data_IF_859493127254
#
_entry.id   IF_859493127254
#
_cell.length_a   1.000
_cell.length_b   1.000
_cell.length_c   1.000
_cell.angle_alpha   90.00
_cell.angle_beta   90.00
_cell.angle_gamma   90.00
#
_symmetry.space_group_name_H-M   'P 1'
#
loop_
_entity.id
_entity.type
_entity.pdbx_description
1 polymer ?
#
# COMPACT_ATOMS: atom_id res chain seq x y z
N UNK A 1 -2.07 1.40 0.90
CA UNK A 1 -3.10 0.88 1.34
C UNK A 1 -3.76 0.20 1.10
N UNK A 2 -3.93 -1.25 1.58
CA UNK A 2 -4.80 -2.42 0.90
C UNK A 2 -4.45 -3.11 -0.61
N UNK A 3 -3.29 -3.05 -0.73
CA UNK A 3 -2.18 -3.85 -1.48
C UNK A 3 -2.88 -5.24 -1.32
N UNK A 4 -2.75 -5.90 -2.34
CA UNK A 4 -3.95 -7.28 -2.12
C UNK A 4 -2.74 -8.52 -2.93
N UNK A 5 -2.94 -10.04 -2.57
CA UNK A 5 -2.46 -10.79 -3.31
C UNK A 5 -3.46 -11.61 -3.85
N UNK A 6 -4.60 -11.07 -3.91
CA UNK A 6 -5.78 -12.13 -4.19
C UNK A 6 -5.76 -11.27 -6.18
N UNK A 7 -5.96 -12.26 -7.62
CA UNK A 7 -6.33 -11.91 -8.19
C UNK A 7 -6.79 -10.92 -8.93
N UNK A 8 -6.84 -10.01 -9.29
CA UNK A 8 -7.77 -8.92 -10.13
C UNK A 8 -8.64 -7.96 -8.82
N UNK A 9 -7.98 -8.25 -7.88
CA UNK A 9 -8.62 -7.29 -6.77
C UNK A 9 -7.93 -6.02 -6.92
N UNK A 10 -8.48 -4.77 -6.65
CA UNK A 10 -8.61 -3.11 -7.03
C UNK A 10 -7.07 -3.23 -6.33
N UNK A 11 -6.63 -3.57 -4.91
CA UNK A 11 -5.65 -3.65 -4.69
C UNK A 11 -4.18 -3.81 -4.95
N UNK A 12 -4.51 -5.58 -5.88
CA UNK A 12 -3.37 -6.18 -6.67
C UNK A 12 -3.30 -5.75 -8.02
N UNK A 13 -4.26 -5.47 -8.51
CA UNK A 13 -4.33 -4.78 -10.38
C UNK A 13 -3.25 -3.04 -10.08
N UNK A 14 -3.79 -2.32 -9.09
CA UNK A 14 -3.60 -1.08 -9.07
C UNK A 14 -2.26 -1.49 -8.89
N UNK A 15 -1.47 -1.78 -7.46
CA UNK A 15 0.10 -1.83 -7.24
C UNK A 15 0.92 -2.58 -8.74
N UNK A 16 0.07 -3.65 -9.34
CA UNK A 16 0.57 -4.50 -10.98
C UNK A 16 0.94 -3.21 -11.70
N UNK A 17 -0.07 -1.96 -11.84
CA UNK A 17 -0.47 -1.14 -12.97
C UNK A 17 1.04 -0.52 -12.54
N UNK A 18 1.16 0.35 -11.36
CA UNK A 18 2.36 0.86 -10.76
C UNK A 18 3.70 0.37 -10.82
N UNK A 19 3.89 -0.60 -10.89
CA UNK A 19 4.86 -1.39 -10.93
C UNK A 19 5.57 -1.68 -12.44
N UNK A 20 4.62 -1.88 -13.47
CA UNK A 20 4.67 -2.36 -15.19
C UNK A 20 4.50 -1.06 -15.97
N UNK A 21 3.97 -0.08 -15.66
CA UNK A 21 4.16 1.17 -15.95
C UNK A 21 5.19 2.47 -16.05
N UNK A 22 6.47 1.69 -15.45
CA UNK A 22 7.43 2.86 -15.22
C UNK A 22 7.28 3.84 -14.61
N UNK A 23 7.05 3.58 -13.35
CA UNK A 23 6.70 4.12 -12.04
C UNK A 23 8.50 4.25 -11.65
N UNK A 24 9.37 5.54 -11.60
CA UNK A 24 10.80 5.22 -11.23
C UNK A 24 10.99 5.50 -9.71
N UNK A 25 9.83 5.77 -9.33
CA UNK A 25 10.04 5.96 -7.55
C UNK A 25 10.10 4.54 -6.10
N UNK A 26 9.87 4.26 -5.60
CA UNK A 26 9.82 3.32 -4.61
C UNK A 26 8.25 3.22 -4.64
N UNK A 27 7.73 1.71 -4.48
CA UNK A 27 6.67 2.14 -3.98
C UNK A 27 6.62 0.33 -3.20
N UNK A 28 5.71 1.05 -1.74
CA UNK A 28 5.56 0.01 -0.28
C UNK A 28 4.62 -0.45 -0.86
N UNK A 29 3.99 -1.89 -1.04
CA UNK A 29 2.90 -2.35 -0.35
C UNK A 29 2.42 -2.45 1.10
N UNK A 30 0.91 -1.99 1.07
CA UNK A 30 0.35 -2.48 2.72
C UNK A 30 -0.67 -3.42 2.96
N UNK A 31 -0.27 -4.24 3.65
CA UNK A 31 -1.64 -5.32 3.88
C UNK A 31 -1.56 -5.93 5.41
N UNK A 32 -2.36 -5.95 5.50
CA UNK A 32 -2.46 -6.49 7.25
C UNK A 32 -2.65 -7.71 7.35
N UNK A 33 -1.89 -8.77 6.20
CA UNK A 33 -1.38 -9.92 6.74
C UNK A 33 -0.69 -11.04 5.41
N UNK A 34 -0.55 -9.72 4.64
CA UNK A 34 0.24 -10.80 3.64
C UNK A 34 2.03 -10.28 3.95
N UNK A 35 3.01 -10.71 3.69
CA UNK A 35 4.35 -10.74 4.01
C UNK A 35 5.21 -9.89 2.35
N UNK A 36 4.34 -10.74 1.49
CA UNK A 36 4.63 -9.64 0.31
C UNK A 36 3.96 -9.78 -0.51
N UNK A 37 3.60 -8.66 -1.87
CA UNK A 37 2.56 -8.91 -2.87
C UNK A 37 3.47 -8.44 -3.78
N UNK A 38 3.01 -9.00 -4.79
CA UNK A 38 3.32 -9.58 -6.39
C UNK A 38 4.93 -9.69 -6.32
N UNK A 39 6.11 -10.43 -5.27
CA UNK A 39 7.53 -10.77 -5.12
C UNK A 39 7.86 -9.38 -4.53
N UNK A 40 6.90 -8.21 -3.79
CA UNK A 40 7.66 -6.80 -3.36
C UNK A 40 7.45 -6.99 -1.98
N UNK A 41 8.17 -7.27 -0.86
CA UNK A 41 7.99 -6.77 0.43
C UNK A 41 6.69 -6.11 0.70
N UNK A 42 5.92 -6.84 1.45
CA UNK A 42 5.13 -5.84 2.08
C UNK A 42 5.09 -5.49 3.56
N UNK A 43 4.62 -4.11 4.28
CA UNK A 43 4.46 -4.02 5.08
C UNK A 43 2.47 -4.09 6.12
N UNK A 44 2.50 -4.46 7.37
CA UNK A 44 1.56 -4.82 7.72
C UNK A 44 0.58 -2.89 8.41
N UNK A 45 1.91 -1.90 8.38
CA UNK A 45 1.33 -1.04 9.00
C UNK A 45 2.22 0.21 7.89
N UNK A 46 1.19 1.29 7.26
CA UNK A 46 2.48 2.52 6.74
C UNK A 46 3.54 3.10 7.27
N UNK A 47 3.25 2.40 9.05
CA UNK A 47 4.35 3.39 10.43
C UNK A 47 5.71 2.51 10.19
N UNK A 48 5.32 0.95 9.90
CA UNK A 48 6.56 0.56 9.77
C UNK A 48 7.73 0.07 8.41
N UNK A 49 7.38 1.30 7.37
CA UNK A 49 7.79 1.75 6.42
C UNK A 49 9.35 2.73 7.14
N UNK A 50 9.93 1.91 6.77
CA UNK A 50 11.85 2.81 7.50
C UNK A 50 11.63 4.21 6.35
N UNK A 51 11.56 4.27 5.38
CA UNK A 51 11.25 5.69 4.30
C UNK A 51 10.28 6.26 4.76
N UNK A 52 10.08 7.71 4.29
CA UNK A 52 9.53 8.78 4.08
C UNK A 52 8.52 8.76 3.15
N UNK A 53 6.95 8.34 3.48
CA UNK A 53 6.05 8.96 2.49
C UNK A 53 5.44 9.85 1.95
N UNK A 54 5.56 10.20 0.89
CA UNK A 54 4.68 11.39 0.05
C UNK A 54 3.16 10.94 -0.35
N UNK A 55 3.18 9.83 -0.95
CA UNK A 55 1.72 9.65 -1.30
C UNK A 55 1.32 8.32 -0.78
N UNK A 56 0.23 8.61 -0.69
CA UNK A 56 -0.62 7.32 -0.03
C UNK A 56 -1.32 6.92 -0.99
N UNK A 57 -1.73 5.32 -1.73
CA UNK A 57 -3.22 5.26 -2.54
C UNK A 57 -3.71 4.37 -1.46
N UNK A 58 -5.31 4.81 -1.29
CA UNK A 58 -5.83 3.85 -0.37
C UNK A 58 -7.42 3.32 -0.79
N UNK A 59 -7.03 1.73 -1.04
CA UNK A 59 -7.98 0.90 -1.69
C UNK A 59 -8.46 -0.14 -0.66
N UNK A 60 -9.39 0.40 0.69
CA UNK A 60 -9.89 -0.52 1.85
C UNK A 60 -11.21 -0.41 1.79
N UNK A 61 -12.07 -0.80 2.23
CA UNK A 61 -13.52 -1.18 2.27
C UNK A 61 -13.64 0.44 3.25
N UNK A 62 -14.78 1.23 2.92
CA UNK A 62 -15.15 2.64 2.84
C UNK A 62 -14.87 2.63 4.42
N UNK A 63 -15.18 1.71 5.31
CA UNK A 63 -15.74 1.40 6.56
C UNK A 63 -14.08 2.10 7.27
N UNK A 64 -12.98 1.27 6.80
CA UNK A 64 -11.95 1.68 6.97
C UNK A 64 -10.89 2.84 6.88
N UNK A 65 -11.20 3.60 5.81
CA UNK A 65 -10.46 4.86 5.44
C UNK A 65 -10.44 5.74 6.72
N UNK A 66 -11.28 6.20 7.55
CA UNK A 66 -10.88 7.22 8.32
C UNK A 66 -9.89 6.86 9.37
N UNK A 67 -10.14 5.32 9.81
CA UNK A 67 -8.38 4.80 10.57
C UNK A 67 -6.91 5.03 9.50
N UNK A 68 -7.62 4.40 8.25
CA UNK A 68 -6.49 4.87 7.62
C UNK A 68 -5.74 5.79 7.53
N UNK A 69 -6.35 6.92 7.06
CA UNK A 69 -6.36 8.32 6.75
C UNK A 69 -5.30 8.83 7.97
N UNK A 70 -6.22 8.33 9.28
CA UNK A 70 -5.51 8.81 9.92
C UNK A 70 -4.20 8.25 10.59
N UNK A 71 -3.62 7.26 10.39
CA UNK A 71 -2.51 6.34 10.47
C UNK A 71 -1.17 7.23 9.51
N UNK A 72 -2.03 7.04 8.16
CA UNK A 72 -0.98 7.85 7.09
C UNK A 72 -0.65 9.05 7.34
N UNK A 73 -1.34 9.65 8.02
CA UNK A 73 -1.42 11.06 8.77
C UNK A 73 -0.38 11.19 9.80
N UNK A 74 0.13 10.39 10.56
CA UNK A 74 0.68 10.11 11.59
C UNK A 74 2.38 9.64 10.72
N UNK A 75 2.85 9.19 9.98
CA UNK A 75 3.67 8.71 9.01
C UNK A 75 3.84 10.29 8.45
N UNK A 76 5.51 10.86 9.03
CA UNK A 76 5.66 11.90 8.36
C UNK A 76 6.11 11.39 7.02
N UNK A 77 6.10 12.68 6.16
CA UNK A 77 6.80 12.98 4.85
C UNK A 77 8.16 13.91 5.11
#
# INVERSE_FOLDING_TARGET
MGASTTPGSVGQVTFANILLNGYQGIVYPVNIKAKSVLGVKAYFSILDIPDEIDLAIIMVPAIFVPEVIEESGQKKG
#
